data_IF_790856723074
#
_entry.id   IF_790856723074
#
_cell.length_a   1.000
_cell.length_b   1.000
_cell.length_c   1.000
_cell.angle_alpha   90.00
_cell.angle_beta   90.00
_cell.angle_gamma   90.00
#
_symmetry.space_group_name_H-M   'P 1'
#
loop_
_entity.id
_entity.type
_entity.pdbx_description
1 polymer ?
#
# COMPACT_ATOMS: atom_id res chain seq x y z
N UNK A 1 -14.50 -4.62 17.84
CA UNK A 1 -13.60 -5.28 16.92
C UNK A 1 -13.88 -5.87 15.65
N UNK A 2 -12.93 -5.50 15.16
CA UNK A 2 -13.21 -5.72 13.63
C UNK A 2 -12.45 -6.52 13.43
N UNK A 3 -13.06 -7.44 12.57
CA UNK A 3 -12.57 -9.12 12.08
C UNK A 3 -11.13 -8.90 11.22
N UNK A 4 -10.33 -8.86 11.00
CA UNK A 4 -9.33 -8.81 10.30
C UNK A 4 -8.37 -9.92 10.14
N UNK A 5 -9.47 -11.29 10.36
CA UNK A 5 -9.10 -12.62 10.34
C UNK A 5 -8.90 -12.66 8.36
N UNK A 6 -9.52 -11.55 7.33
CA UNK A 6 -9.35 -11.86 6.04
C UNK A 6 -7.92 -11.62 5.62
N UNK A 7 -7.77 -10.01 6.07
CA UNK A 7 -6.33 -9.35 5.99
C UNK A 7 -5.06 -10.59 6.50
N UNK A 8 -5.44 -11.29 7.59
CA UNK A 8 -4.20 -11.92 8.42
C UNK A 8 -4.12 -13.24 7.04
N UNK A 9 -4.74 -14.27 6.95
CA UNK A 9 -5.05 -15.01 6.04
C UNK A 9 -4.20 -14.89 4.89
N UNK A 10 -4.60 -13.74 4.08
CA UNK A 10 -4.02 -13.00 2.91
C UNK A 10 -2.61 -12.78 2.93
N UNK A 11 -2.19 -12.29 4.04
CA UNK A 11 -1.26 -11.73 4.49
C UNK A 11 -0.58 -13.00 4.50
N UNK A 12 -0.47 -14.31 5.56
CA UNK A 12 0.31 -15.58 5.26
C UNK A 12 -0.04 -16.44 4.04
N UNK A 13 -0.68 -15.76 3.24
CA UNK A 13 -0.64 -16.66 1.48
C UNK A 13 0.43 -16.48 1.13
N UNK A 14 0.30 -14.83 1.35
CA UNK A 14 1.72 -13.78 0.66
C UNK A 14 3.20 -14.53 0.64
N UNK A 15 3.54 -14.44 2.23
CA UNK A 15 4.53 -14.92 2.27
C UNK A 15 4.74 -16.27 2.14
N UNK A 16 3.76 -16.97 2.44
CA UNK A 16 3.69 -19.01 1.42
C UNK A 16 4.36 -18.72 0.65
N UNK A 17 4.03 -18.24 -0.56
CA UNK A 17 3.93 -17.89 -1.91
C UNK A 17 4.93 -17.50 -2.26
N UNK A 18 5.45 -16.26 -1.64
CA UNK A 18 6.65 -15.58 -2.23
C UNK A 18 8.05 -16.45 -1.65
N UNK A 19 7.85 -17.51 -0.66
CA UNK A 19 8.64 -18.26 -0.24
C UNK A 19 9.00 -19.38 -1.00
N UNK A 20 7.82 -19.76 -1.36
CA UNK A 20 7.81 -21.33 -2.34
C UNK A 20 8.27 -20.39 -3.64
N UNK A 21 8.26 -19.24 -4.14
CA UNK A 21 8.85 -18.94 -5.91
C UNK A 21 9.74 -18.49 -5.80
N UNK A 22 10.90 -17.68 -4.88
CA UNK A 22 11.69 -17.24 -4.69
C UNK A 22 12.63 -18.01 -3.60
N UNK A 23 13.15 -18.63 -2.54
CA UNK A 23 13.50 -19.28 -1.45
C UNK A 23 13.55 -18.46 -0.32
N UNK A 24 13.23 -17.02 -0.36
CA UNK A 24 13.16 -16.22 0.60
C UNK A 24 12.35 -16.09 1.57
N UNK A 25 12.38 -15.50 2.79
CA UNK A 25 11.01 -14.96 3.58
C UNK A 25 11.09 -13.67 3.69
N UNK A 26 9.44 -13.10 3.44
CA UNK A 26 9.36 -11.53 4.12
C UNK A 26 8.98 -11.72 5.57
N UNK A 27 9.10 -10.54 6.09
CA UNK A 27 9.31 -10.64 7.40
C UNK A 27 8.60 -9.38 8.11
N UNK A 28 7.61 -8.40 6.70
CA UNK A 28 7.15 -7.69 7.68
C UNK A 28 8.02 -6.06 7.40
N UNK A 29 9.33 -6.00 7.22
CA UNK A 29 9.63 -4.85 7.23
C UNK A 29 10.19 -4.80 6.03
N UNK A 30 10.59 -3.30 5.52
CA UNK A 30 11.39 -2.33 4.29
C UNK A 30 12.45 -3.47 3.75
N UNK A 31 12.83 -3.48 4.69
CA UNK A 31 14.28 -4.27 4.12
C UNK A 31 14.05 -5.49 3.32
N UNK A 32 13.14 -6.54 3.44
CA UNK A 32 12.36 -7.31 2.53
C UNK A 32 11.45 -7.04 1.50
N UNK A 33 10.64 -5.42 1.16
CA UNK A 33 10.13 -5.38 0.38
C UNK A 33 10.77 -5.51 -1.37
N UNK A 34 12.04 -5.31 -1.49
CA UNK A 34 12.69 -6.00 -2.26
C UNK A 34 12.57 -7.25 -3.04
N UNK A 35 12.43 -8.02 -2.23
CA UNK A 35 11.98 -9.63 -2.23
C UNK A 35 10.59 -9.32 -2.69
N UNK A 36 9.51 -8.74 -2.20
CA UNK A 36 8.35 -8.74 -2.95
C UNK A 36 8.39 -8.26 -3.82
N UNK A 37 9.05 -6.92 -4.73
CA UNK A 37 8.99 -6.68 -6.08
C UNK A 37 9.75 -7.66 -6.98
N UNK A 38 10.62 -8.30 -6.56
CA UNK A 38 11.33 -9.24 -7.24
C UNK A 38 10.06 -10.67 -7.74
N UNK A 39 9.47 -11.10 -6.85
CA UNK A 39 8.09 -11.77 -7.18
C UNK A 39 7.24 -11.32 -7.39
N UNK A 40 7.25 -10.06 -7.94
CA UNK A 40 5.81 -9.44 -8.56
C UNK A 40 6.76 -9.35 -10.20
N UNK A 41 7.98 -9.28 -10.59
CA UNK A 41 8.15 -9.50 -11.96
C UNK A 41 8.36 -11.07 -12.18
N UNK A 42 8.05 -12.30 -11.39
CA UNK A 42 8.27 -13.42 -12.12
C UNK A 42 6.45 -14.21 -12.32
N UNK A 43 5.72 -12.76 -11.97
CA UNK A 43 3.90 -13.27 -12.34
C UNK A 43 4.28 -13.75 -13.88
N UNK A 44 3.14 -14.40 -13.99
CA UNK A 44 2.75 -14.56 -15.04
C UNK A 44 1.95 -15.33 -15.31
N UNK A 45 0.76 -14.27 -15.19
CA UNK A 45 -0.73 -15.34 -14.78
C UNK A 45 -1.70 -14.28 -15.33
N UNK A 46 -2.82 -14.53 -16.06
CA UNK A 46 -3.92 -14.15 -16.45
C UNK A 46 -4.43 -12.89 -15.26
N UNK A 47 -4.36 -11.51 -16.08
CA UNK A 47 -4.82 -10.55 -15.52
C UNK A 47 -6.24 -10.36 -14.30
N UNK A 48 -7.42 -11.04 -14.52
CA UNK A 48 -8.05 -11.82 -13.42
C UNK A 48 -7.49 -13.26 -12.73
N UNK A 49 -6.70 -13.56 -12.51
CA UNK A 49 -6.15 -14.13 -11.32
C UNK A 49 -5.35 -13.09 -10.71
N UNK A 50 -4.53 -12.35 -11.24
CA UNK A 50 -4.01 -11.32 -10.68
C UNK A 50 -4.25 -10.46 -9.99
N UNK A 51 -5.98 -10.02 -10.29
CA UNK A 51 -6.51 -9.04 -9.72
C UNK A 51 -7.83 -9.87 -8.56
N UNK A 52 -7.82 -10.71 -8.61
CA UNK A 52 -8.40 -11.80 -8.08
C UNK A 52 -7.90 -12.49 -6.65
N UNK A 53 -6.64 -13.02 -6.95
CA UNK A 53 -5.43 -13.59 -5.74
C UNK A 53 -4.71 -12.73 -5.58
N UNK A 54 -3.53 -12.57 -6.53
CA UNK A 54 -2.51 -12.50 -6.18
C UNK A 54 -2.27 -11.28 -5.55
N UNK A 55 -3.14 -10.19 -6.03
CA UNK A 55 -3.16 -8.69 -5.68
C UNK A 55 -3.91 -8.65 -4.01
N UNK A 56 -4.79 -9.37 -3.69
CA UNK A 56 -5.34 -9.21 -2.60
C UNK A 56 -4.31 -9.56 -1.64
N UNK A 57 -3.66 -10.83 -1.89
CA UNK A 57 -2.54 -11.69 -0.72
C UNK A 57 -1.37 -10.77 -0.79
N UNK A 58 -0.72 -10.09 -2.25
CA UNK A 58 0.41 -8.79 -1.86
C UNK A 58 -0.19 -7.70 -1.38
N UNK A 59 -1.31 -7.21 -1.35
CA UNK A 59 -1.70 -6.34 -0.85
C UNK A 59 -2.23 -6.38 0.73
N UNK A 60 -2.20 -7.39 1.21
CA UNK A 60 -2.71 -7.47 2.02
C UNK A 60 -1.55 -7.09 2.92
N UNK A 61 -0.77 -8.11 2.47
CA UNK A 61 0.99 -8.21 3.35
C UNK A 61 1.58 -6.59 3.71
N UNK A 62 1.23 -6.32 2.01
CA UNK A 62 1.83 -4.53 1.71
C UNK A 62 1.30 -3.63 2.99
N UNK A 63 0.11 -3.44 3.07
CA UNK A 63 -0.73 -3.37 4.45
C UNK A 63 -0.59 -3.45 5.96
N UNK A 64 -0.56 -4.21 6.21
CA UNK A 64 0.24 -4.55 7.55
C UNK A 64 1.31 -4.55 7.82
N UNK A 65 2.42 -4.65 6.39
CA UNK A 65 3.95 -3.84 6.69
C UNK A 65 3.72 -2.43 7.16
N UNK A 66 2.95 -1.52 6.32
CA UNK A 66 2.78 -0.18 6.62
C UNK A 66 2.37 0.20 8.16
N UNK A 67 1.25 -0.88 8.41
CA UNK A 67 0.63 -0.70 9.79
C UNK A 67 1.74 -0.96 10.79
N UNK A 68 2.21 -1.77 10.74
CA UNK A 68 3.50 -2.34 11.86
C UNK A 68 4.80 -1.09 11.90
N UNK A 69 5.01 -0.76 10.36
CA UNK A 69 6.08 0.33 10.76
C UNK A 69 5.83 1.93 11.01
N UNK A 70 4.75 1.76 10.48
CA UNK A 70 4.32 3.30 11.01
C UNK A 70 3.30 3.05 11.85
N UNK A 71 3.49 2.55 13.05
CA UNK A 71 2.31 1.75 14.29
C UNK A 71 1.23 2.62 13.78
N UNK A 72 0.48 2.95 12.90
CA UNK A 72 -0.64 3.17 12.96
C UNK A 72 -1.65 2.56 11.69
N UNK A 73 -3.09 2.46 11.66
CA UNK A 73 -3.57 2.55 10.34
C UNK A 73 -4.44 1.25 10.68
N UNK A 74 -5.82 1.08 10.03
CA UNK A 74 -6.84 0.63 10.47
C UNK A 74 -8.02 0.06 9.40
N UNK A 75 -8.04 -1.16 9.12
CA UNK A 75 -8.44 -1.64 8.12
C UNK A 75 -9.98 -1.43 7.92
N UNK A 76 -10.33 -0.94 6.58
CA UNK A 76 -11.92 -0.98 6.08
C UNK A 76 -12.37 -1.84 5.32
N UNK A 77 -12.59 -3.33 5.99
CA UNK A 77 -12.83 -4.28 4.33
C UNK A 77 -14.61 -4.71 4.57
N UNK A 78 -15.24 -3.88 4.84
CA UNK A 78 -17.04 -4.35 4.89
C UNK A 78 -17.19 -4.60 3.43
N UNK A 79 -17.17 -4.58 2.53
CA UNK A 79 -17.32 -4.52 1.07
C UNK A 79 -16.54 -6.06 0.93
N UNK A 80 -17.82 -7.04 0.01
CA UNK A 80 -17.06 -7.91 -0.38
C UNK A 80 -15.84 -8.14 -1.43
N UNK A 81 -16.14 -6.97 -2.50
CA UNK A 81 -14.93 -6.09 -3.39
C UNK A 81 -13.87 -5.83 -3.03
N UNK A 82 -13.02 -6.47 -3.41
CA UNK A 82 -11.44 -5.63 -2.76
C UNK A 82 -11.40 -4.29 -2.98
N UNK A 83 -11.63 -3.92 -4.59
CA UNK A 83 -11.63 -2.33 -4.60
C UNK A 83 -12.02 -1.48 -4.22
N UNK A 84 -12.98 -1.87 -2.85
CA UNK A 84 -13.59 -1.14 -2.20
C UNK A 84 -12.75 -1.16 -0.61
N UNK A 85 -11.90 -2.19 -0.70
CA UNK A 85 -11.18 -1.91 0.80
C UNK A 85 -9.96 -0.68 0.57
N UNK A 86 -10.02 -0.54 1.92
CA UNK A 86 -9.28 0.99 2.73
C UNK A 86 -8.05 0.21 3.64
N UNK A 87 -7.22 1.01 3.71
CA UNK A 87 -6.29 1.31 4.68
C UNK A 87 -6.34 3.06 5.08
N UNK A 88 -7.20 2.71 6.35
CA UNK A 88 -7.07 4.63 6.95
C UNK A 88 -6.04 4.71 7.78
N UNK A 89 -5.27 5.63 7.83
CA UNK A 89 -4.64 5.96 9.09
C UNK A 89 -4.95 7.04 9.91
N UNK A 90 -5.21 6.21 11.04
CA UNK A 90 -6.03 7.60 12.17
C UNK A 90 -5.16 8.92 12.45
N UNK A 91 -3.48 8.74 12.73
CA UNK A 91 -3.41 9.62 12.92
C UNK A 91 -3.50 11.43 11.80
N UNK A 92 -3.45 10.85 10.70
CA UNK A 92 -3.69 12.18 10.16
C UNK A 92 -4.91 12.59 8.38
N UNK A 93 -6.04 10.93 8.71
CA UNK A 93 -6.92 10.94 8.05
C UNK A 93 -6.24 10.32 6.38
N UNK A 94 -5.16 9.93 6.67
CA UNK A 94 -4.88 9.14 5.07
C UNK A 94 -5.42 7.60 4.88
N UNK A 95 -5.89 8.13 3.38
CA UNK A 95 -6.47 6.77 3.60
C UNK A 95 -6.40 6.11 1.95
N UNK A 96 -6.09 5.10 1.56
CA UNK A 96 -6.37 4.20 0.25
C UNK A 96 -6.26 3.13 0.04
N UNK A 97 -6.18 1.94 -0.81
CA UNK A 97 -6.39 1.10 -1.15
C UNK A 97 -5.41 0.08 -1.16
N UNK A 98 -4.50 -0.63 -0.36
CA UNK A 98 -2.89 -1.38 -0.52
C UNK A 98 -3.60 -2.30 -1.84
N UNK A 99 -4.18 -2.66 -1.86
CA UNK A 99 -4.59 -3.96 -2.83
C UNK A 99 -4.25 -3.59 -3.86
N UNK A 100 -5.18 -2.33 -3.95
CA UNK A 100 -5.10 -1.82 -5.59
C UNK A 100 -3.81 -1.37 -6.01
N UNK A 101 -2.99 -1.06 -4.64
CA UNK A 101 -1.40 -0.62 -5.17
C UNK A 101 -0.51 -1.79 -5.04
N UNK A 102 -1.16 -2.65 -4.75
CA UNK A 102 -0.41 -4.09 -5.15
C UNK A 102 -0.91 -4.89 -6.79
N UNK A 103 -2.06 -4.46 -6.93
CA UNK A 103 -2.29 -4.53 -8.39
C UNK A 103 -1.89 -3.93 -9.62
N UNK A 104 -1.56 -2.36 -9.01
CA UNK A 104 -0.70 -1.76 -10.16
C UNK A 104 0.81 -2.00 -9.89
N UNK A 105 1.25 -2.60 -9.37
CA UNK A 105 2.53 -3.09 -9.06
C UNK A 105 2.22 -5.01 -9.40
N UNK A 106 1.92 -5.53 -9.83
CA UNK A 106 2.09 -6.43 -10.39
C UNK A 106 1.47 -6.12 -11.69
N UNK A 107 1.18 -5.55 -12.46
CA UNK A 107 0.59 -5.33 -13.96
C UNK A 107 1.63 -4.12 -14.42
N UNK A 108 2.50 -3.75 -13.38
CA UNK A 108 3.45 -2.35 -13.62
C UNK A 108 2.54 -1.27 -14.42
N UNK A 109 1.08 -1.10 -14.28
CA UNK A 109 0.37 0.08 -14.90
C UNK A 109 -0.73 1.19 -13.62
N UNK A 110 -1.05 1.18 -14.03
CA UNK A 110 -1.91 2.79 -13.65
C UNK A 110 -3.53 1.35 -13.20
N UNK A 111 -4.24 1.77 -12.47
CA UNK A 111 -5.60 1.05 -12.07
C UNK A 111 -6.08 2.27 -10.81
N UNK A 112 -6.41 3.03 -11.63
CA UNK A 112 -7.64 4.35 -10.50
C UNK A 112 -8.58 3.41 -10.17
N UNK A 113 -9.50 3.00 -10.58
CA UNK A 113 -10.45 2.72 -9.94
C UNK A 113 -10.35 1.54 -8.89
N UNK A 114 -9.01 1.19 -8.56
CA UNK A 114 -9.05 0.47 -7.13
C UNK A 114 -8.75 1.46 -6.26
N UNK A 115 -9.04 2.96 -6.19
CA UNK A 115 -8.50 3.71 -4.70
C UNK A 115 -7.08 3.55 -4.21
N UNK A 116 -6.61 3.42 -5.38
CA UNK A 116 -4.63 3.59 -5.14
C UNK A 116 -4.20 5.12 -4.56
N UNK A 117 -4.89 6.03 -4.93
CA UNK A 117 -4.48 7.56 -4.81
C UNK A 117 -4.77 7.71 -3.52
N UNK A 118 -3.25 8.38 -2.93
CA UNK A 118 -3.66 8.73 -1.28
C UNK A 118 -4.75 9.97 -1.08
N UNK A 119 -5.78 9.70 -0.54
CA UNK A 119 -6.87 10.45 -0.31
C UNK A 119 -6.44 10.50 1.56
N UNK A 120 -6.69 12.34 1.98
CA UNK A 120 -6.43 12.82 2.59
C UNK A 120 -7.49 14.04 2.53
N UNK A 121 -7.84 15.00 3.62
CA UNK A 121 -8.66 15.74 4.15
C UNK A 121 -8.11 17.17 2.90
N UNK A 122 -9.24 17.67 2.34
CA UNK A 122 -9.33 18.60 1.40
C UNK A 122 -7.89 19.72 1.55
N UNK A 123 -7.81 20.19 3.25
CA UNK A 123 -7.01 21.24 3.07
C UNK A 123 -5.45 20.84 3.21
N UNK A 124 -5.13 19.57 3.66
CA UNK A 124 -4.31 18.61 3.17
C UNK A 124 -3.75 18.09 1.88
N UNK A 125 -4.39 18.07 0.71
CA UNK A 125 -4.49 17.89 -0.16
C UNK A 125 -3.62 17.87 -1.10
N UNK A 126 -3.22 19.62 -1.56
CA UNK A 126 -2.31 19.78 -1.94
C UNK A 126 -0.63 19.41 -1.00
N UNK A 127 -0.68 20.00 0.18
CA UNK A 127 0.57 19.47 0.73
C UNK A 127 1.33 18.01 0.52
N UNK A 128 0.13 17.11 0.73
CA UNK A 128 0.66 15.46 -0.20
C UNK A 128 0.89 15.63 -1.40
N UNK A 129 0.52 16.19 -2.10
CA UNK A 129 1.16 16.34 -3.49
C UNK A 129 2.35 17.05 -3.59
N UNK A 130 2.58 17.96 -2.97
CA UNK A 130 3.83 18.41 -3.30
C UNK A 130 4.93 17.72 -2.79
N UNK A 131 4.38 16.88 -1.91
CA UNK A 131 5.46 16.17 -0.92
C UNK A 131 5.89 14.91 -1.48
N UNK A 132 5.40 14.25 -2.83
CA UNK A 132 5.26 13.65 -4.01
C UNK A 132 5.85 14.08 -4.92
N UNK A 133 5.77 15.03 -4.90
CA UNK A 133 6.97 15.88 -6.63
C UNK A 133 8.57 14.80 -6.66
N UNK A 134 9.01 14.49 -5.59
CA UNK A 134 10.24 14.35 -5.46
C UNK A 134 10.37 13.06 -5.79
N UNK A 135 8.96 12.33 -6.30
CA UNK A 135 9.08 11.05 -6.78
C UNK A 135 8.72 11.06 -8.68
N UNK A 136 8.86 12.25 -8.99
CA UNK A 136 8.26 12.66 -9.80
C UNK A 136 9.50 12.75 -11.22
N UNK A 137 10.38 12.48 -10.89
CA UNK A 137 11.64 11.72 -11.78
C UNK A 137 11.88 10.25 -11.77
N UNK A 138 10.96 9.39 -10.72
CA UNK A 138 11.03 7.84 -11.19
C UNK A 138 10.59 7.64 -12.19
N UNK A 139 11.05 6.16 -12.97
CA UNK A 139 10.49 6.38 -13.96
C UNK A 139 8.89 5.67 -13.75
N UNK A 140 8.00 6.00 -14.37
CA UNK A 140 7.03 5.03 -14.41
C UNK A 140 6.94 3.43 -13.86
N UNK A 141 7.74 2.49 -14.77
CA UNK A 141 7.84 1.12 -14.21
C UNK A 141 8.42 1.02 -12.33
N UNK A 142 9.35 2.05 -12.42
CA UNK A 142 9.66 1.89 -11.00
C UNK A 142 9.06 2.53 -10.08
N UNK A 143 7.83 3.75 -10.66
CA UNK A 143 7.06 4.16 -9.60
C UNK A 143 6.32 2.92 -8.72
N UNK A 144 5.88 1.70 -10.00
CA UNK A 144 4.49 0.84 -9.36
C UNK A 144 5.18 -0.29 -8.58
N UNK A 145 6.51 -0.03 -8.24
CA UNK A 145 6.79 -0.97 -6.86
C UNK A 145 6.75 -1.06 -5.90
N UNK A 146 6.60 -1.88 -5.35
CA UNK A 146 6.15 -1.73 -3.63
C UNK A 146 7.49 -1.26 -2.98
N UNK A 147 8.49 -1.30 -2.87
CA UNK A 147 9.62 -0.44 -2.68
C UNK A 147 9.28 0.90 -2.50
N UNK A 148 9.00 1.28 -3.78
CA UNK A 148 8.85 2.88 -4.24
C UNK A 148 7.83 3.42 -3.65
N UNK A 149 6.81 2.61 -3.62
CA UNK A 149 5.46 2.92 -3.03
C UNK A 149 4.92 3.64 -1.53
N UNK A 150 6.09 2.33 -0.96
CA UNK A 150 6.28 2.35 0.29
C UNK A 150 6.99 3.49 0.87
N UNK A 151 8.20 4.11 0.16
CA UNK A 151 8.58 5.26 0.33
C UNK A 151 7.86 6.45 0.65
N UNK A 152 7.02 6.69 -0.87
CA UNK A 152 6.08 7.55 -1.07
C UNK A 152 5.05 7.73 -0.26
N UNK A 153 4.56 7.05 0.72
CA UNK A 153 3.85 6.96 1.34
C UNK A 153 3.56 7.06 2.57
N UNK A 154 4.92 6.61 3.25
CA UNK A 154 5.56 7.11 4.31
C UNK A 154 5.93 8.52 4.37
N UNK A 155 6.59 9.12 2.97
CA UNK A 155 6.60 10.25 3.05
C UNK A 155 5.47 11.43 3.46
N UNK A 156 4.30 10.77 2.89
CA UNK A 156 3.28 11.88 2.74
C UNK A 156 2.61 11.63 4.25
N UNK A 157 3.00 10.40 4.80
CA UNK A 157 2.24 10.55 5.82
C UNK A 157 3.38 11.14 6.97
N UNK A 158 4.35 10.91 6.74
CA UNK A 158 5.23 12.01 7.91
C UNK A 158 4.77 13.45 7.64
N UNK A 159 4.76 14.17 6.22
CA UNK A 159 4.29 15.51 5.90
C UNK A 159 3.49 15.95 6.52
N UNK A 160 1.92 14.89 6.85
CA UNK A 160 0.95 15.14 7.21
C UNK A 160 0.72 15.03 8.95
N UNK A 161 1.79 14.38 9.47
CA UNK A 161 2.42 14.46 10.44
C UNK A 161 2.60 15.53 11.46
N UNK A 162 4.02 16.00 10.67
CA UNK A 162 4.44 16.99 10.91
C UNK A 162 3.86 18.90 11.15
N UNK A 163 2.72 18.96 10.02
CA UNK A 163 1.83 19.54 10.11
C UNK A 163 0.13 19.60 10.04
N UNK A 164 -0.69 18.39 10.66
CA UNK A 164 -1.40 18.47 10.48
C UNK A 164 -2.83 18.74 10.19
N UNK A 165 -3.98 19.36 9.86
CA UNK A 165 -4.73 19.90 9.32
C UNK A 165 -5.81 19.83 10.44
N UNK A 166 -5.55 21.14 10.42
CA UNK A 166 -6.82 21.41 11.74
C UNK A 166 -6.26 22.31 13.15
N UNK A 167 -4.52 21.43 13.21
CA UNK A 167 -3.87 22.64 14.27
C UNK A 167 -3.74 23.79 13.67
N UNK A 168 -3.87 24.75 14.64
CA UNK A 168 -3.82 26.09 14.51
C UNK A 168 -2.61 26.55 14.54
N UNK A 169 -1.86 27.08 13.84
CA UNK A 169 -0.28 27.59 14.10
C UNK A 169 -0.04 28.48 15.33
N UNK A 170 0.84 27.12 16.13
CA UNK A 170 1.07 27.28 17.44
C UNK A 170 1.78 29.32 17.67
N UNK A 171 1.35 29.85 18.53
CA UNK A 171 1.99 30.97 18.54
C UNK A 171 3.21 31.15 18.97
#
# INVERSE_FOLDING_TARGET
>A
MEDNTAVMDLTVACVTSVKNATGMELDLTQETLPILDHYATLIDSPRDEIASLLAPMCGAYFGELLRGQLEDGQWVTDADDYSEWRLRFERCSLTFNPIGVALEALLAEDVPDWGTQLRTAPEDQLRVEKALEVFGGVRDRDYYTFSVRFEAIEQAYLCLLNNPAGMAPQP
#
